data_IF_543452375421
#
_entry.id   IF_543452375421
#
_cell.length_a   1.000
_cell.length_b   1.000
_cell.length_c   1.000
_cell.angle_alpha   90.00
_cell.angle_beta   90.00
_cell.angle_gamma   90.00
#
_symmetry.space_group_name_H-M   'P 1'
#
loop_
_entity.id
_entity.type
_entity.pdbx_description
1 polymer ?
#
# COMPACT_ATOMS: atom_id res chain seq x y z
N UNK A 1 9.93 5.33 -13.17
CA UNK A 1 8.58 4.88 -13.43
C UNK A 1 8.22 4.57 -14.99
N UNK A 2 9.03 5.35 -15.89
CA UNK A 2 7.90 4.34 -17.28
C UNK A 2 8.63 2.67 -17.69
N UNK A 3 9.81 2.78 -17.02
CA UNK A 3 9.86 1.18 -17.41
C UNK A 3 9.13 0.08 -16.28
N UNK A 4 8.31 1.13 -14.91
CA UNK A 4 8.09 0.08 -14.38
C UNK A 4 6.28 -0.02 -14.84
N UNK A 5 5.84 0.86 -15.42
CA UNK A 5 4.69 1.44 -15.91
C UNK A 5 4.31 0.06 -17.09
N UNK A 6 5.54 -0.20 -17.92
CA UNK A 6 5.93 -0.54 -19.58
C UNK A 6 6.06 -2.08 -18.96
N UNK A 7 6.49 -2.20 -17.96
CA UNK A 7 6.77 -3.85 -16.96
C UNK A 7 5.48 -4.59 -16.28
N UNK A 8 4.20 -3.58 -17.13
CA UNK A 8 2.67 -4.04 -16.01
C UNK A 8 3.22 -3.62 -14.85
N UNK A 9 3.64 -2.83 -14.50
CA UNK A 9 3.58 -2.28 -12.74
C UNK A 9 2.59 -0.57 -12.67
N UNK A 10 1.89 -0.37 -11.58
CA UNK A 10 1.30 0.49 -11.32
C UNK A 10 1.46 1.70 -10.17
N UNK A 11 1.65 3.22 -10.78
CA UNK A 11 1.94 4.24 -9.78
C UNK A 11 1.12 3.64 -8.11
N UNK A 12 1.62 3.89 -7.32
CA UNK A 12 0.68 3.79 -6.17
C UNK A 12 -0.29 5.20 -6.06
N UNK A 13 0.36 6.03 -5.88
CA UNK A 13 -0.14 7.69 -6.22
C UNK A 13 0.77 7.98 -7.30
N UNK A 14 0.02 9.16 -8.05
CA UNK A 14 0.78 10.18 -8.59
C UNK A 14 1.77 11.54 -7.87
N UNK A 15 0.82 11.88 -6.50
CA UNK A 15 1.15 12.82 -6.01
C UNK A 15 0.45 12.59 -4.31
N UNK A 16 0.15 13.90 -3.52
CA UNK A 16 -0.28 14.23 -2.22
C UNK A 16 -1.58 14.81 -2.38
N UNK A 17 -1.98 14.83 -3.48
CA UNK A 17 -3.34 14.99 -3.88
C UNK A 17 -4.35 13.84 -4.54
N UNK A 18 -4.07 13.03 -5.01
CA UNK A 18 -4.92 12.30 -5.43
C UNK A 18 -5.28 10.97 -4.44
N UNK A 19 -4.53 10.58 -3.56
CA UNK A 19 -5.16 9.64 -2.79
C UNK A 19 -4.47 10.47 -0.86
N UNK A 20 -5.25 10.06 -0.12
CA UNK A 20 -4.96 10.19 1.44
C UNK A 20 -4.05 8.83 1.75
N UNK A 21 -2.75 8.75 2.27
CA UNK A 21 -2.12 7.53 2.66
C UNK A 21 -1.77 7.97 4.27
N UNK A 22 -2.24 7.01 5.29
CA UNK A 22 -2.13 7.35 6.57
C UNK A 22 -1.04 5.87 7.15
N UNK A 23 -0.14 7.20 7.35
CA UNK A 23 1.34 6.07 8.12
C UNK A 23 1.44 6.23 9.44
N UNK A 24 1.84 4.89 10.23
CA UNK A 24 2.45 4.68 11.34
C UNK A 24 2.44 6.01 12.20
N UNK A 25 3.52 6.83 11.73
CA UNK A 25 3.38 8.48 12.51
C UNK A 25 1.97 9.20 12.53
N UNK A 26 1.24 9.23 11.15
CA UNK A 26 0.16 9.76 11.06
C UNK A 26 -0.88 9.06 12.70
N UNK A 27 -1.08 7.61 12.76
CA UNK A 27 -1.56 6.98 13.67
C UNK A 27 -1.39 7.31 14.74
N UNK A 28 -0.08 7.53 15.34
CA UNK A 28 0.87 7.86 16.56
C UNK A 28 0.21 9.45 16.67
N UNK A 29 0.52 10.38 15.90
CA UNK A 29 -0.21 12.15 16.49
C UNK A 29 -1.33 11.98 16.31
N UNK A 30 -2.14 11.05 16.08
CA UNK A 30 -3.73 11.25 15.88
C UNK A 30 -4.42 10.66 17.34
N UNK A 31 -3.54 10.19 17.59
CA UNK A 31 -4.32 8.96 18.91
C UNK A 31 -4.97 7.67 18.79
N UNK A 32 -4.78 6.76 17.43
CA UNK A 32 -5.02 5.80 17.28
C UNK A 32 -5.47 5.68 15.74
N UNK A 33 -5.79 4.41 14.92
CA UNK A 33 -6.32 4.96 13.71
C UNK A 33 -7.72 5.04 13.43
N UNK A 34 -8.53 4.97 14.34
CA UNK A 34 -9.52 5.22 14.15
C UNK A 34 -10.01 6.57 14.27
N UNK A 35 -8.95 7.47 15.44
CA UNK A 35 -8.80 8.99 15.11
C UNK A 35 -8.07 9.51 13.61
N UNK A 36 -7.00 8.92 13.25
CA UNK A 36 -6.33 9.44 11.88
C UNK A 36 -7.45 9.52 10.96
N UNK A 37 -8.09 8.40 10.58
CA UNK A 37 -8.71 8.08 9.80
C UNK A 37 -10.22 9.22 9.70
N UNK A 38 -10.98 9.23 11.07
CA UNK A 38 -12.08 9.97 11.13
C UNK A 38 -11.49 11.63 10.51
N UNK A 39 -10.37 11.67 11.00
CA UNK A 39 -9.72 13.68 10.84
C UNK A 39 -9.30 13.37 9.05
N UNK A 40 -8.72 12.43 8.56
CA UNK A 40 -9.00 12.26 7.02
C UNK A 40 -10.12 12.25 6.00
N UNK A 41 -11.05 11.61 6.73
CA UNK A 41 -12.41 12.09 6.26
C UNK A 41 -12.95 13.78 6.14
N UNK A 42 -12.94 13.80 7.43
CA UNK A 42 -13.80 15.09 7.90
C UNK A 42 -12.97 16.21 7.30
N UNK A 43 -11.44 15.90 6.92
CA UNK A 43 -10.71 16.99 6.05
C UNK A 43 -11.41 16.72 4.37
N UNK A 44 -11.58 15.73 3.91
CA UNK A 44 -11.69 15.31 2.80
C UNK A 44 -13.10 16.11 2.42
N UNK A 45 -14.02 16.09 3.78
CA UNK A 45 -15.51 16.49 3.83
C UNK A 45 -15.64 18.13 3.48
N UNK A 46 -14.26 18.72 4.54
CA UNK A 46 -14.34 20.04 4.41
C UNK A 46 -13.68 21.13 3.25
N UNK A 47 -12.91 19.99 2.43
CA UNK A 47 -12.33 20.57 1.46
C UNK A 47 -13.41 20.15 0.36
N UNK A 48 -14.30 19.70 0.39
CA UNK A 48 -15.26 19.30 -0.89
C UNK A 48 -14.38 18.24 -1.91
N UNK A 49 -13.41 17.02 -1.69
CA UNK A 49 -12.69 16.17 -1.99
C UNK A 49 -13.12 14.81 -1.73
N UNK A 50 -13.30 14.13 -2.69
CA UNK A 50 -13.49 12.97 -2.72
C UNK A 50 -12.32 11.90 -3.17
N UNK A 51 -11.01 11.69 -1.99
CA UNK A 51 -9.96 11.08 -2.20
C UNK A 51 -10.44 9.94 -1.88
N UNK A 52 -9.67 8.94 -2.09
CA UNK A 52 -9.33 7.42 -1.34
C UNK A 52 -8.64 7.47 -0.15
N UNK A 53 -8.81 6.75 0.88
CA UNK A 53 -8.00 7.03 2.07
C UNK A 53 -7.28 5.41 2.14
N UNK A 54 -6.18 5.75 2.35
CA UNK A 54 -5.28 3.88 2.37
C UNK A 54 -4.83 4.17 3.79
N UNK A 55 -4.91 3.05 4.72
CA UNK A 55 -4.51 3.10 6.11
C UNK A 55 -3.65 2.12 6.26
N UNK A 56 -1.90 2.21 6.90
CA UNK A 56 -0.88 1.53 7.13
C UNK A 56 -1.14 1.01 8.31
N UNK A 57 -1.35 -0.15 8.51
CA UNK A 57 -1.45 -1.56 9.85
C UNK A 57 0.01 -1.78 9.42
N UNK A 58 0.47 -2.50 11.12
CA UNK A 58 1.43 -3.06 11.48
C UNK A 58 1.35 -4.11 12.11
N UNK A 59 0.26 -4.50 12.98
CA UNK A 59 -0.44 -6.03 13.78
C UNK A 59 -2.28 -5.66 13.49
N UNK A 60 -2.34 -6.99 14.04
CA UNK A 60 -4.05 -7.43 13.64
C UNK A 60 -4.67 -6.40 14.86
N UNK A 61 -4.32 -6.11 15.75
CA UNK A 61 -4.94 -5.42 16.55
C UNK A 61 -5.72 -4.06 15.71
N UNK A 62 -4.67 -3.55 14.82
CA UNK A 62 -4.95 -2.02 14.26
C UNK A 62 -5.74 -2.33 13.30
N UNK A 63 -5.53 -3.43 12.40
CA UNK A 63 -6.16 -4.17 11.89
C UNK A 63 -7.93 -4.27 12.14
N UNK A 64 -7.92 -4.72 13.00
CA UNK A 64 -8.96 -5.08 13.34
C UNK A 64 -9.74 -3.44 14.14
N UNK A 65 -9.42 -2.75 14.08
CA UNK A 65 -9.55 -1.15 14.46
C UNK A 65 -9.66 -0.49 13.20
N UNK A 66 -9.16 -0.47 12.07
CA UNK A 66 -9.14 -0.37 10.89
C UNK A 66 -10.56 -0.44 10.94
N UNK A 67 -11.19 -1.90 10.63
CA UNK A 67 -11.67 -2.84 9.75
C UNK A 67 -13.54 -2.30 10.55
N UNK A 68 -13.12 -1.93 12.10
CA UNK A 68 -14.19 -1.58 12.50
C UNK A 68 -14.53 0.01 12.23
N UNK A 69 -13.48 0.93 12.38
CA UNK A 69 -13.91 2.50 11.81
C UNK A 69 -14.59 2.07 10.43
N UNK A 70 -14.30 1.51 9.75
CA UNK A 70 -15.30 1.23 8.07
C UNK A 70 -15.02 2.33 7.29
N UNK A 71 -14.31 3.71 7.48
CA UNK A 71 -14.08 4.74 6.85
C UNK A 71 -13.17 4.94 5.54
N UNK A 72 -12.27 3.99 5.31
CA UNK A 72 -10.99 3.78 4.43
C UNK A 72 -11.48 3.09 3.33
N UNK A 73 -10.83 3.13 2.00
CA UNK A 73 -11.12 2.19 0.91
C UNK A 73 -9.49 1.14 0.87
N UNK A 74 -8.72 1.45 1.58
CA UNK A 74 -7.29 0.54 1.07
C UNK A 74 -6.69 0.24 2.39
N UNK A 75 -6.54 -0.96 2.88
CA UNK A 75 -5.30 -1.24 4.22
C UNK A 75 -4.48 -1.61 3.38
N UNK A 76 -3.19 -1.36 3.91
CA UNK A 76 -1.80 -1.42 3.68
C UNK A 76 -0.92 -2.20 5.37
N UNK A 77 -0.94 -3.66 4.90
CA UNK A 77 -0.25 -4.80 5.72
C UNK A 77 1.23 -4.11 6.17
N UNK A 78 1.99 -3.63 6.76
CA UNK A 78 2.94 -3.23 6.56
C UNK A 78 3.94 -4.21 7.57
N UNK A 79 4.93 -4.81 6.79
CA UNK A 79 5.88 -5.61 6.99
C UNK A 79 5.42 -6.88 7.89
N UNK A 80 4.11 -7.44 7.29
CA UNK A 80 3.61 -8.50 7.84
C UNK A 80 4.15 -9.92 7.32
N UNK A 81 4.07 -10.73 7.86
CA UNK A 81 4.88 -11.81 7.24
C UNK A 81 4.01 -12.63 6.15
N UNK A 82 4.18 -13.60 5.42
CA UNK A 82 3.83 -14.36 4.42
C UNK A 82 2.29 -14.60 4.98
N UNK A 83 2.53 -15.27 6.02
CA UNK A 83 1.65 -16.19 7.18
C UNK A 83 0.22 -15.00 7.52
N UNK A 84 0.90 -13.99 8.01
CA UNK A 84 -0.16 -12.99 8.94
C UNK A 84 -0.89 -12.83 7.44
N UNK A 85 0.24 -12.07 6.52
CA UNK A 85 -1.41 -11.51 5.11
C UNK A 85 -1.90 -12.42 4.67
N UNK A 86 -1.57 -13.81 4.74
CA UNK A 86 -3.18 -14.58 4.53
C UNK A 86 -3.61 -14.19 5.45
N UNK A 87 -3.53 -14.45 6.44
CA UNK A 87 -5.06 -14.20 8.00
C UNK A 87 -5.43 -13.15 7.89
N UNK A 88 -4.93 -11.59 7.52
CA UNK A 88 -5.16 -10.54 7.10
C UNK A 88 -6.06 -10.26 6.60
N UNK A 89 -5.58 -11.39 4.78
CA UNK A 89 -6.99 -10.94 3.68
C UNK A 89 -7.70 -11.84 3.65
N UNK A 90 -7.87 -13.26 4.71
CA UNK A 90 -9.30 -13.94 5.04
C UNK A 90 -9.69 -13.16 6.08
N UNK A 91 -9.32 -12.61 7.17
CA UNK A 91 -10.25 -11.15 7.70
C UNK A 91 -10.85 -10.46 6.88
N UNK A 92 -10.30 -9.62 6.67
CA UNK A 92 -10.48 -8.44 5.31
C UNK A 92 -11.59 -9.32 4.27
N UNK A 93 -11.60 -10.25 3.75
CA UNK A 93 -12.84 -10.79 3.16
C UNK A 93 -13.53 -9.91 1.96
N UNK A 94 -12.43 -9.57 1.18
CA UNK A 94 -12.37 -8.89 0.13
C UNK A 94 -13.64 -7.20 0.28
N UNK A 95 -13.61 -6.92 1.82
CA UNK A 95 -14.57 -5.75 1.61
C UNK A 95 -13.46 -4.64 1.35
N UNK A 96 -12.06 -4.43 1.24
CA UNK A 96 -11.17 -3.46 1.18
C UNK A 96 -10.16 -3.87 0.40
N UNK A 97 -9.97 -2.92 -0.70
CA UNK A 97 -8.13 -3.37 -1.57
C UNK A 97 -7.32 -3.38 -0.16
N UNK A 98 -6.97 -4.33 -0.50
CA UNK A 98 -5.19 -5.23 0.25
C UNK A 98 -4.18 -4.55 -0.40
N UNK A 99 -3.16 -3.91 0.23
CA UNK A 99 -1.57 -3.70 -0.38
C UNK A 99 -1.08 -4.19 0.63
N UNK A 100 -0.18 -5.22 0.22
CA UNK A 100 1.26 -5.61 1.06
C UNK A 100 2.46 -4.77 0.89
N UNK A 101 3.16 -4.46 1.97
CA UNK A 101 4.58 -3.63 1.78
C UNK A 101 5.16 -3.82 2.80
N UNK A 102 6.49 -3.50 2.93
CA UNK A 102 7.62 -3.96 3.36
C UNK A 102 8.42 -4.70 3.61
N UNK A 103 9.58 -4.62 3.00
CA UNK A 103 10.92 -5.31 2.81
C UNK A 103 10.82 -6.52 1.76
N UNK A 104 9.67 -6.33 0.62
CA UNK A 104 9.32 -7.29 -0.11
C UNK A 104 10.54 -7.35 -1.54
N UNK A 105 10.76 -8.41 -1.68
CA UNK A 105 12.05 -8.60 -2.59
C UNK A 105 11.12 -9.55 -4.17
N UNK A 106 12.17 -9.35 -4.74
CA UNK A 106 12.16 -10.27 -6.32
C UNK A 106 11.87 -11.48 -5.84
N UNK A 107 12.42 -11.96 -4.52
CA UNK A 107 12.05 -13.74 -4.49
C UNK A 107 11.26 -13.80 -3.80
N UNK A 108 10.54 -13.05 -2.76
CA UNK A 108 9.41 -13.09 -2.12
C UNK A 108 8.17 -12.32 -2.62
N UNK A 109 8.08 -11.64 -3.25
CA UNK A 109 7.10 -11.21 -4.16
C UNK A 109 6.07 -12.16 -4.52
N UNK A 110 6.09 -13.05 -5.27
CA UNK A 110 5.22 -13.88 -5.43
C UNK A 110 4.52 -14.50 -4.19
N UNK A 111 5.24 -15.04 -2.93
CA UNK A 111 4.93 -15.29 -2.23
C UNK A 111 3.63 -14.66 -1.47
N UNK A 112 3.72 -13.62 -1.30
CA UNK A 112 2.84 -12.25 -0.87
C UNK A 112 1.60 -12.04 -2.16
N UNK A 113 2.05 -12.05 -3.78
CA UNK A 113 0.63 -12.49 -4.74
C UNK A 113 -0.18 -13.29 -4.36
N UNK A 114 0.53 -14.67 -3.53
CA UNK A 114 -0.29 -15.98 -3.20
C UNK A 114 -0.99 -15.69 -2.27
N UNK A 115 -0.96 -14.43 -1.49
CA UNK A 115 -1.57 -14.23 -0.42
C UNK A 115 -2.80 -14.04 -1.04
N UNK A 116 -3.41 -13.44 -2.31
CA UNK A 116 -4.87 -12.87 -2.61
C UNK A 116 -4.65 -11.12 -2.09
N UNK A 117 -3.65 -10.41 -1.97
CA UNK A 117 -3.42 -9.07 -2.05
C UNK A 117 -3.87 -8.65 -3.40
N UNK A 118 -4.18 -7.65 -3.37
CA UNK A 118 -4.46 -6.52 -5.08
C UNK A 118 -3.54 -5.86 -4.89
N UNK A 119 -2.72 -5.36 -4.05
CA UNK A 119 -1.22 -4.44 -4.76
C UNK A 119 -0.36 -4.95 -3.56
N UNK A 120 1.19 -4.82 -3.73
CA UNK A 120 2.35 -4.95 -3.59
C UNK A 120 3.12 -4.26 -3.85
N UNK A 121 3.53 -3.14 -2.94
CA UNK A 121 4.63 -1.93 -2.94
C UNK A 121 5.73 -2.44 -2.74
N UNK A 122 7.47 -2.20 -3.91
CA UNK A 122 8.38 -2.76 -3.80
C UNK A 122 9.33 -1.77 -3.79
N UNK A 123 9.42 -0.92 -2.93
CA UNK A 123 10.57 0.04 -2.43
C UNK A 123 11.80 -0.22 -3.31
N UNK A 124 12.38 -1.12 -3.73
CA UNK A 124 13.63 -1.60 -4.65
C UNK A 124 13.42 -1.45 -5.84
N UNK A 125 12.24 -1.23 -6.74
CA UNK A 125 12.03 -0.76 -7.89
C UNK A 125 12.72 0.53 -7.81
N UNK A 126 12.43 1.41 -7.25
CA UNK A 126 13.16 2.91 -7.00
C UNK A 126 14.50 3.50 -6.43
N UNK A 127 14.02 2.56 -5.52
CA UNK A 127 15.96 2.92 -4.86
C UNK A 127 16.67 2.31 -4.87
N UNK A 128 16.27 0.91 -5.99
CA UNK A 128 17.85 0.00 -5.70
C UNK A 128 18.05 -1.10 -7.25
N UNK A 129 17.71 0.40 -7.99
CA UNK A 129 17.86 -0.18 -9.36
C UNK A 129 19.23 -0.64 -9.50
N UNK A 130 19.40 -2.25 -10.08
CA UNK A 130 20.39 -2.05 -10.93
C UNK A 130 20.72 -1.91 -12.42
N UNK A 131 21.84 -1.04 -12.83
CA UNK A 131 22.49 -0.50 -14.68
C UNK A 131 22.72 -2.20 -14.80
N UNK A 132 21.61 -2.06 -16.28
CA UNK A 132 21.73 -3.30 -16.97
C UNK A 132 22.95 -3.19 -18.22
N UNK A 133 23.61 -3.83 -18.58
CA UNK A 133 24.99 -3.48 -19.39
C UNK A 133 24.29 -3.79 -21.04
N UNK A 134 23.67 -2.18 -21.12
CA UNK A 134 22.93 -2.43 -22.52
C UNK A 134 24.11 -1.74 -23.58
N UNK A 135 24.10 -2.57 -24.96
CA UNK A 135 24.71 -2.22 -25.90
C UNK A 135 24.01 -1.75 -26.93
N UNK A 136 24.32 -0.84 -27.59
CA UNK A 136 23.77 -0.20 -28.63
C UNK A 136 24.73 -0.19 -29.87
N UNK A 137 24.27 -1.34 -30.83
CA UNK A 137 25.18 -1.37 -31.82
C UNK A 137 24.63 -1.09 -33.08
N UNK A 138 25.24 -0.13 -34.06
CA UNK A 138 24.44 -0.01 -35.96
C UNK A 138 24.49 -1.28 -36.28
N UNK A 139 23.30 -1.51 -37.17
CA UNK A 139 23.27 -2.75 -38.32
C UNK A 139 23.28 -2.14 -39.37
N UNK A 140 24.48 -2.79 -40.44
CA UNK A 140 24.20 -2.28 -41.54
C UNK A 140 23.61 -3.02 -42.94
#
# INVERSE_FOLDING_TARGET
RSSDLIGGGTNHRIGLFDMILIKDNHVDFAGGITAAITRAKEYCKAKGKDLKIEIEVRNFDELQEALDCGLMQRIMLDNFSVEDTRKAVEIIAGRYEVESSGGITKETLRSYAECGVDFISVGALTHSVKSLDLSFKAVK
#
